data_IF_889455745226
#
_entry.id   IF_889455745226
#
_cell.length_a   1.000
_cell.length_b   1.000
_cell.length_c   1.000
_cell.angle_alpha   90.00
_cell.angle_beta   90.00
_cell.angle_gamma   90.00
#
_symmetry.space_group_name_H-M   'P 1'
#
loop_
_entity.id
_entity.type
_entity.pdbx_description
1 polymer ?
#
# COMPACT_ATOMS: atom_id res chain seq x y z
N UNK A 1 -4.24 -18.30 -0.39
CA UNK A 1 -3.21 -17.57 0.03
C UNK A 1 -3.67 -16.38 0.01
N UNK A 2 -3.08 -15.25 1.14
CA UNK A 2 -3.86 -14.00 1.24
C UNK A 2 -1.78 -13.31 1.65
N UNK A 3 -1.25 -13.09 0.25
CA UNK A 3 0.09 -12.19 0.42
C UNK A 3 -0.58 -10.97 0.40
N UNK A 4 0.40 -10.10 1.75
CA UNK A 4 0.24 -8.53 1.97
C UNK A 4 1.29 -8.21 2.32
N UNK A 5 1.32 -6.62 1.88
CA UNK A 5 2.74 -5.76 2.62
C UNK A 5 2.51 -5.14 3.73
N UNK A 6 3.26 -4.74 4.28
CA UNK A 6 2.87 -3.21 4.91
C UNK A 6 4.66 -2.49 5.18
N UNK A 7 4.70 -1.56 5.84
CA UNK A 7 5.58 -0.56 5.66
C UNK A 7 5.57 0.24 4.21
N UNK A 8 5.00 0.04 3.67
CA UNK A 8 5.15 1.21 2.14
C UNK A 8 5.45 2.01 2.18
N UNK A 9 4.69 3.04 3.53
CA UNK A 9 5.21 4.38 3.72
C UNK A 9 6.68 4.11 4.44
N UNK A 10 6.76 3.32 5.42
CA UNK A 10 8.04 3.06 5.59
C UNK A 10 9.57 3.18 4.69
N UNK A 11 8.89 2.39 3.87
CA UNK A 11 10.00 2.58 2.25
C UNK A 11 10.16 3.47 1.80
N UNK A 12 8.78 4.20 1.64
CA UNK A 12 9.02 5.73 0.93
C UNK A 12 9.89 6.69 1.74
N UNK A 13 9.44 6.69 2.74
CA UNK A 13 10.74 7.28 3.31
C UNK A 13 11.95 6.91 3.98
N UNK A 14 12.62 6.12 4.16
CA UNK A 14 13.50 5.88 4.05
C UNK A 14 14.12 5.59 2.42
N UNK A 15 13.83 5.61 1.25
CA UNK A 15 13.71 6.25 -0.01
C UNK A 15 14.34 7.57 -0.57
N UNK A 16 13.56 8.24 0.66
CA UNK A 16 13.47 10.00 0.54
C UNK A 16 12.47 9.95 -0.72
N UNK A 17 11.86 9.14 -0.83
CA UNK A 17 10.26 9.68 -2.03
C UNK A 17 8.99 9.91 -1.34
N UNK A 18 8.79 11.31 -1.55
CA UNK A 18 7.40 11.83 -1.25
C UNK A 18 6.21 11.00 -1.76
N UNK A 19 5.18 10.36 -0.89
CA UNK A 19 3.98 9.31 -0.96
C UNK A 19 3.41 9.86 -2.11
N UNK A 20 2.96 10.97 -2.49
CA UNK A 20 2.66 11.38 -3.28
C UNK A 20 3.26 11.86 -4.66
N UNK A 21 4.24 11.11 -4.78
CA UNK A 21 5.39 11.13 -5.87
C UNK A 21 5.22 10.48 -7.04
N UNK A 22 5.45 10.73 -8.45
CA UNK A 22 5.36 10.14 -9.56
C UNK A 22 6.27 8.97 -9.23
N UNK A 23 7.71 9.01 -8.80
CA UNK A 23 8.39 7.89 -8.40
C UNK A 23 7.84 6.56 -7.50
N UNK A 24 7.21 7.15 -6.27
CA UNK A 24 6.45 6.24 -5.43
C UNK A 24 5.22 5.46 -6.04
N UNK A 25 5.05 6.30 -6.73
CA UNK A 25 3.21 5.70 -7.63
C UNK A 25 3.97 4.34 -8.12
N UNK A 26 5.49 4.94 -8.98
CA UNK A 26 5.97 3.52 -10.11
C UNK A 26 6.40 2.40 -9.16
N UNK A 27 7.43 3.05 -7.90
CA UNK A 27 7.65 1.67 -7.34
C UNK A 27 6.76 1.11 -6.25
N UNK A 28 5.57 1.82 -6.12
CA UNK A 28 4.61 0.88 -6.05
C UNK A 28 3.57 -0.20 -7.06
N UNK A 29 3.44 0.65 -8.03
CA UNK A 29 3.23 -1.25 -9.17
C UNK A 29 4.34 -1.54 -9.22
N UNK A 30 5.65 -1.37 -9.15
CA UNK A 30 6.68 -2.52 -9.60
C UNK A 30 6.51 -3.48 -8.15
N UNK A 31 6.61 -2.95 -6.65
CA UNK A 31 6.41 -3.66 -6.01
C UNK A 31 5.09 -4.58 -5.79
N UNK A 32 4.25 -4.05 -6.16
CA UNK A 32 3.03 -5.79 -6.44
C UNK A 32 3.13 -6.41 -7.39
N UNK A 33 3.99 -5.80 -8.71
CA UNK A 33 4.30 -6.69 -9.64
C UNK A 33 5.33 -7.51 -9.76
N UNK A 34 6.46 -7.34 -8.57
CA UNK A 34 6.81 -8.50 -8.17
C UNK A 34 6.30 -9.31 -7.61
N UNK A 35 5.64 -9.09 -6.58
CA UNK A 35 5.45 -9.85 -5.54
C UNK A 35 4.48 -10.82 -6.19
N UNK A 36 3.82 -10.50 -7.19
CA UNK A 36 2.84 -11.34 -8.06
C UNK A 36 2.97 -12.10 -8.91
N UNK A 37 4.76 -11.71 -9.65
CA UNK A 37 5.42 -12.88 -10.64
C UNK A 37 6.03 -14.02 -9.46
N UNK A 38 6.44 -13.54 -8.26
CA UNK A 38 7.01 -14.58 -7.49
C UNK A 38 6.27 -15.68 -6.93
N UNK A 39 4.76 -14.27 -6.00
CA UNK A 39 3.65 -15.76 -5.79
C UNK A 39 3.11 -16.59 -6.67
N UNK A 40 3.34 -16.06 -8.05
CA UNK A 40 2.89 -17.04 -9.17
C UNK A 40 3.63 -18.07 -9.58
N UNK A 41 4.87 -17.83 -9.48
CA UNK A 41 6.46 -18.80 -10.09
C UNK A 41 6.09 -19.96 -8.60
N UNK A 42 5.87 -19.91 -7.41
CA UNK A 42 5.98 -20.14 -6.52
C UNK A 42 4.85 -21.48 -6.53
N UNK A 43 3.41 -20.53 -6.62
CA UNK A 43 2.22 -21.69 -6.89
C UNK A 43 2.14 -22.35 -8.13
N UNK A 44 2.92 -21.91 -9.05
CA UNK A 44 3.70 -23.60 -10.02
C UNK A 44 4.10 -23.73 -9.74
N UNK A 45 5.38 -23.76 -8.94
CA UNK A 45 6.11 -24.53 -8.83
C UNK A 45 5.97 -25.37 -7.69
N UNK A 46 4.75 -25.52 -6.30
CA UNK A 46 4.19 -25.90 -6.15
C UNK A 46 2.97 -27.26 -6.41
N UNK A 47 2.60 -26.79 -7.79
CA UNK A 47 1.52 -27.30 -8.61
C UNK A 47 1.94 -28.63 -9.48
N UNK A 48 3.25 -28.42 -9.77
CA UNK A 48 4.64 -29.44 -10.10
C UNK A 48 4.82 -30.81 -8.95
N UNK A 49 4.41 -30.25 -8.09
CA UNK A 49 4.98 -31.41 -7.18
C UNK A 49 3.51 -32.27 -5.76
N UNK A 50 2.69 -31.16 -6.18
CA UNK A 50 1.27 -31.60 -5.36
C UNK A 50 0.09 -31.70 -5.81
N UNK A 51 -0.31 -30.89 -7.31
CA UNK A 51 -0.95 -30.63 -8.14
C UNK A 51 -1.86 -29.67 -8.22
N UNK A 52 -2.44 -28.78 -9.25
CA UNK A 52 -2.96 -28.04 -9.15
C UNK A 52 -4.35 -28.15 -8.32
N UNK A 53 -4.89 -27.03 -8.21
CA UNK A 53 -5.92 -26.78 -7.16
C UNK A 53 -7.63 -27.53 -7.95
N UNK A 54 -8.35 -27.87 -7.33
CA UNK A 54 -9.20 -28.78 -8.02
C UNK A 54 -10.08 -28.42 -8.70
N UNK A 55 -10.04 -26.81 -8.82
CA UNK A 55 -11.15 -26.17 -10.04
C UNK A 55 -10.09 -25.41 -10.90
N UNK A 56 -8.66 -26.00 -11.18
CA UNK A 56 -7.78 -25.45 -11.91
C UNK A 56 -8.37 -25.36 -13.69
N UNK A 57 -8.13 -26.77 -13.78
CA UNK A 57 -9.06 -26.90 -15.52
C UNK A 57 -10.60 -25.74 -16.07
N UNK A 58 -10.82 -25.19 -16.61
CA UNK A 58 -11.48 -24.17 -17.31
C UNK A 58 -11.78 -22.93 -16.20
N UNK A 59 -10.37 -22.68 -15.51
CA UNK A 59 -10.56 -21.26 -14.89
C UNK A 59 -9.49 -20.60 -16.04
N UNK A 60 -9.56 -18.89 -15.67
CA UNK A 60 -8.88 -18.39 -16.57
C UNK A 60 -7.22 -18.46 -16.59
N UNK A 61 -6.59 -18.50 -15.57
CA UNK A 61 -5.21 -19.48 -14.77
C UNK A 61 -5.01 -20.84 -16.36
N UNK A 62 -5.93 -21.34 -16.19
CA UNK A 62 -5.78 -22.48 -17.02
C UNK A 62 -5.98 -22.47 -18.37
N UNK A 63 -6.11 -20.76 -18.84
CA UNK A 63 -5.68 -20.29 -20.33
C UNK A 63 -4.77 -19.34 -20.12
N UNK A 64 -3.84 -19.34 -19.30
CA UNK A 64 -2.74 -18.32 -19.30
C UNK A 64 -3.50 -16.96 -19.12
N UNK A 65 -4.30 -16.68 -18.68
CA UNK A 65 -5.20 -15.35 -18.48
C UNK A 65 -5.36 -14.60 -16.65
N UNK A 66 -4.53 -13.88 -16.62
CA UNK A 66 -3.98 -13.69 -14.85
C UNK A 66 -4.72 -12.31 -14.52
N UNK A 67 -4.22 -12.11 -13.38
CA UNK A 67 -5.52 -10.90 -12.89
C UNK A 67 -5.36 -10.04 -13.73
N UNK A 68 -3.84 -9.36 -13.87
CA UNK A 68 -3.80 -8.00 -15.12
C UNK A 68 -4.22 -8.35 -16.34
N UNK A 69 -4.34 -9.44 -16.98
CA UNK A 69 -5.19 -9.48 -18.01
C UNK A 69 -6.52 -9.18 -18.21
N UNK A 70 -7.36 -9.73 -16.88
CA UNK A 70 -8.85 -9.24 -16.78
C UNK A 70 -9.16 -7.77 -16.57
N UNK A 71 -7.55 -7.47 -16.43
CA UNK A 71 -7.76 -5.76 -16.02
C UNK A 71 -7.75 -5.03 -17.18
N UNK A 72 -7.33 -5.56 -18.43
CA UNK A 72 -6.81 -5.14 -19.78
C UNK A 72 -5.46 -4.07 -19.88
N UNK A 73 -4.98 -4.63 -18.71
CA UNK A 73 -3.35 -4.53 -19.05
C UNK A 73 -2.33 -4.64 -19.60
N UNK A 74 -1.74 -4.48 -20.71
CA UNK A 74 -1.25 -4.96 -21.73
C UNK A 74 0.63 -3.95 -21.18
N UNK A 75 0.62 -3.18 -20.52
CA UNK A 75 1.84 -2.85 -19.89
C UNK A 75 2.51 -3.11 -18.75
N UNK A 76 3.79 -4.10 -18.70
CA UNK A 76 4.64 -4.42 -17.53
C UNK A 76 5.34 -3.62 -17.25
N UNK A 77 6.16 -3.85 -16.29
CA UNK A 77 7.45 -2.79 -15.71
C UNK A 77 9.08 -3.17 -17.27
N UNK A 78 8.56 -4.69 -17.50
CA UNK A 78 9.66 -5.53 -18.15
C UNK A 78 10.50 -6.14 -16.93
N UNK A 79 10.57 -5.80 -16.24
CA UNK A 79 11.46 -6.78 -15.10
C UNK A 79 11.11 -8.23 -15.74
N UNK A 80 10.00 -8.64 -15.83
CA UNK A 80 9.46 -10.05 -15.83
C UNK A 80 9.31 -10.88 -16.76
N UNK A 81 9.74 -11.97 -16.70
CA UNK A 81 8.93 -12.62 -18.44
C UNK A 81 7.81 -13.29 -17.83
N UNK A 82 6.52 -12.78 -18.00
CA UNK A 82 5.18 -12.93 -18.04
C UNK A 82 4.21 -13.90 -18.75
N UNK A 83 5.04 -13.82 -20.18
CA UNK A 83 4.83 -14.75 -21.27
C UNK A 83 5.59 -16.38 -21.23
N UNK A 84 6.72 -16.41 -20.38
CA UNK A 84 7.35 -17.80 -20.45
C UNK A 84 6.68 -18.53 -19.14
N UNK A 85 6.25 -17.45 -17.69
CA UNK A 85 5.39 -17.68 -16.88
C UNK A 85 4.00 -18.43 -16.89
N UNK A 86 3.25 -17.58 -17.99
CA UNK A 86 1.96 -18.05 -18.07
C UNK A 86 1.98 -19.08 -19.00
N UNK A 87 2.73 -19.52 -19.76
CA UNK A 87 3.35 -21.06 -20.39
C UNK A 87 3.02 -21.89 -19.16
N UNK A 88 4.36 -21.92 -18.61
CA UNK A 88 4.59 -23.10 -17.59
C UNK A 88 3.38 -22.72 -16.78
N UNK A 89 2.57 -22.17 -16.18
CA UNK A 89 1.18 -22.17 -15.43
C UNK A 89 0.25 -22.97 -16.18
N UNK A 90 0.05 -22.56 -18.00
CA UNK A 90 -0.77 -23.36 -18.63
C UNK A 90 -0.35 -25.19 -18.55
N UNK A 91 0.77 -25.14 -18.57
CA UNK A 91 1.35 -26.87 -18.68
C UNK A 91 1.38 -27.22 -17.34
N UNK A 92 1.64 -26.62 -16.37
CA UNK A 92 1.64 -27.35 -14.94
C UNK A 92 0.69 -27.16 -13.81
N UNK A 93 -0.48 -26.01 -14.50
CA UNK A 93 -1.35 -25.16 -13.22
C UNK A 93 -1.03 -24.52 -11.96
N UNK A 94 -1.72 -23.93 -11.12
CA UNK A 94 -1.27 -23.60 -10.33
C UNK A 94 -1.81 -24.26 -8.58
N UNK A 95 -1.09 -24.67 -7.70
CA UNK A 95 -1.33 -25.17 -6.52
C UNK A 95 -2.36 -23.92 -5.77
N UNK A 96 -2.62 -22.30 -5.70
CA UNK A 96 -3.83 -21.81 -4.89
C UNK A 96 -3.77 -21.26 -6.25
N UNK A 97 -5.91 -21.14 -6.22
CA UNK A 97 -6.46 -20.09 -7.23
C UNK A 97 -6.29 -18.23 -6.89
N UNK A 98 -6.28 -18.26 -5.49
CA UNK A 98 -6.24 -16.66 -5.23
C UNK A 98 -4.46 -16.55 -4.55
N UNK A 99 -3.73 -15.35 -4.60
CA UNK A 99 -2.57 -15.11 -3.95
C UNK A 99 -2.25 -13.91 -3.13
N UNK A 100 -2.98 -12.80 -3.71
CA UNK A 100 -2.61 -11.53 -3.40
C UNK A 100 -3.86 -11.20 -2.72
N UNK A 101 -3.93 -11.03 -1.13
CA UNK A 101 -4.78 -10.11 -0.36
C UNK A 101 -4.39 -9.55 0.43
N UNK A 102 -4.01 -8.03 0.25
CA UNK A 102 -3.61 -6.94 1.24
C UNK A 102 -4.53 -6.81 2.43
N UNK A 103 -3.96 -6.87 3.44
CA UNK A 103 -5.18 -7.04 4.47
C UNK A 103 -4.61 -5.88 5.63
N UNK A 104 -5.09 -5.25 6.25
CA UNK A 104 -5.13 -3.77 7.27
C UNK A 104 -3.87 -3.95 8.00
N UNK A 105 -3.41 -5.15 8.22
CA UNK A 105 -2.30 -5.07 9.43
C UNK A 105 -1.84 -4.24 10.49
N UNK A 106 -3.62 -4.11 11.13
CA UNK A 106 -3.71 -2.93 12.06
C UNK A 106 -2.65 -3.54 13.59
N UNK A 107 -2.56 -4.89 13.73
CA UNK A 107 -1.88 -5.47 14.50
C UNK A 107 -0.51 -5.87 14.68
N UNK A 108 -0.29 -6.02 13.48
CA UNK A 108 1.05 -6.85 13.30
C UNK A 108 2.29 -5.82 12.78
N UNK A 109 1.28 -5.06 11.85
CA UNK A 109 2.40 -3.44 11.74
C UNK A 109 2.95 -2.55 13.06
N UNK A 110 2.30 -2.77 14.35
CA UNK A 110 2.69 -2.21 15.69
C UNK A 110 4.01 -3.18 16.08
N UNK A 111 3.36 -4.68 16.36
CA UNK A 111 4.23 -5.49 16.72
C UNK A 111 6.12 -5.14 16.04
N UNK A 112 5.85 -5.15 14.50
CA UNK A 112 6.74 -5.00 13.81
C UNK A 112 7.75 -3.43 13.79
N UNK A 113 6.79 -2.45 13.93
CA UNK A 113 7.19 -1.45 14.35
C UNK A 113 7.36 -0.69 12.91
N UNK A 114 6.35 -0.97 12.05
CA UNK A 114 6.33 -0.05 10.64
C UNK A 114 4.92 0.08 10.49
N UNK A 115 4.35 1.50 9.38
CA UNK A 115 3.35 1.73 9.15
C UNK A 115 2.64 0.86 9.01
N UNK A 116 0.97 0.79 8.92
CA UNK A 116 -0.13 -0.05 8.33
C UNK A 116 -0.19 -0.45 6.76
N UNK A 117 -0.02 -1.30 6.45
CA UNK A 117 -0.23 -2.10 4.74
C UNK A 117 0.50 -1.10 3.95
N UNK A 118 0.10 -0.79 2.89
CA UNK A 118 0.57 0.37 2.07
C UNK A 118 -0.51 1.76 2.26
N UNK A 119 -0.77 1.68 3.54
CA UNK A 119 -1.27 3.42 4.06
C UNK A 119 -0.21 4.38 3.89
N UNK A 120 -0.56 5.80 3.95
CA UNK A 120 0.37 6.52 4.23
C UNK A 120 0.39 6.94 5.90
N UNK A 121 1.44 7.64 6.54
CA UNK A 121 1.05 8.00 7.65
C UNK A 121 -0.17 8.96 7.99
N UNK A 122 -0.97 8.44 8.98
CA UNK A 122 -1.86 8.84 9.98
C UNK A 122 -1.71 10.08 10.39
N UNK A 123 -0.67 9.77 11.30
CA UNK A 123 0.21 11.13 11.97
C UNK A 123 1.75 10.59 12.37
N UNK A 124 2.38 11.92 12.39
CA UNK A 124 4.15 11.63 12.75
C UNK A 124 4.22 11.38 14.15
N UNK A 125 3.31 11.69 15.04
CA UNK A 125 3.41 11.42 16.45
C UNK A 125 1.74 11.53 17.06
N UNK A 126 1.77 10.73 18.27
CA UNK A 126 0.31 10.31 18.45
C UNK A 126 0.80 9.69 19.71
N UNK A 127 -0.24 10.34 20.79
CA UNK A 127 -0.66 8.69 21.71
C UNK A 127 -1.65 7.82 21.71
N UNK A 128 -0.61 6.77 22.27
CA UNK A 128 -1.64 5.33 21.48
C UNK A 128 -1.96 5.13 23.48
N UNK A 129 -3.32 4.72 23.45
CA UNK A 129 -3.86 4.66 25.04
C UNK A 129 -3.97 2.76 24.76
N UNK A 130 -3.48 2.02 25.62
CA UNK A 130 -3.56 0.66 25.91
C UNK A 130 -4.12 0.17 27.35
N UNK A 131 -4.79 -0.71 27.66
CA UNK A 131 -4.49 -1.27 29.07
C UNK A 131 -3.75 -1.38 29.90
N UNK A 132 -2.35 -1.29 29.27
CA UNK A 132 -1.10 -1.22 30.56
C UNK A 132 -0.64 0.39 30.29
N UNK A 133 -1.45 1.40 29.68
CA UNK A 133 -1.19 3.14 30.01
C UNK A 133 -1.11 3.91 28.49
N UNK A 134 -0.42 4.77 28.71
CA UNK A 134 -0.37 5.71 26.92
C UNK A 134 1.16 5.58 26.86
N UNK A 135 1.31 5.77 25.56
CA UNK A 135 2.34 5.49 25.00
C UNK A 135 2.56 6.59 23.97
N UNK A 136 3.69 7.48 23.56
CA UNK A 136 3.75 8.10 22.65
C UNK A 136 4.57 7.45 21.38
N UNK A 137 3.77 7.29 20.63
CA UNK A 137 4.52 6.73 19.40
C UNK A 137 4.81 7.59 17.94
N UNK A 138 6.02 7.74 17.74
CA UNK A 138 6.82 8.51 16.96
C UNK A 138 7.09 7.71 15.55
N UNK A 139 6.94 8.30 14.75
CA UNK A 139 7.22 8.38 13.07
C UNK A 139 8.84 8.31 13.21
N UNK A 140 9.48 7.10 13.78
CA UNK A 140 10.92 6.83 13.88
C UNK A 140 11.61 7.97 12.60
N UNK A 141 11.12 7.88 11.22
CA UNK A 141 12.12 8.07 10.13
C UNK A 141 12.15 9.51 10.38
N UNK A 142 10.96 10.08 10.41
CA UNK A 142 11.04 12.04 11.19
C UNK A 142 11.93 12.61 11.61
N UNK A 143 11.80 11.87 13.07
CA UNK A 143 12.39 11.64 14.28
C UNK A 143 13.95 11.44 13.91
N UNK A 144 14.60 10.58 13.27
CA UNK A 144 15.88 10.83 13.08
C UNK A 144 16.61 11.79 11.58
N UNK A 145 15.57 11.88 11.23
CA UNK A 145 15.78 13.10 10.11
C UNK A 145 15.86 14.93 11.02
N UNK A 146 15.04 15.01 11.78
CA UNK A 146 15.04 16.15 12.42
C UNK A 146 16.20 16.02 13.63
N UNK A 147 16.36 14.89 14.16
CA UNK A 147 17.80 14.88 14.67
C UNK A 147 18.93 15.07 13.91
N UNK A 148 19.35 14.15 13.09
CA UNK A 148 20.06 14.29 11.59
C UNK A 148 20.31 16.31 11.39
N UNK A 149 19.04 16.86 11.35
CA UNK A 149 18.93 18.61 11.19
C UNK A 149 19.38 19.41 12.53
N UNK A 150 19.49 18.88 13.47
CA UNK A 150 19.57 19.85 14.71
C UNK A 150 18.55 20.08 15.21
N UNK A 151 17.44 19.54 14.81
CA UNK A 151 15.92 20.67 14.98
C UNK A 151 15.20 19.85 15.96
N UNK A 152 15.33 18.17 16.72
CA UNK A 152 14.96 17.80 17.45
C UNK A 152 15.15 18.57 18.30
N UNK A 153 14.09 18.51 19.40
CA UNK A 153 13.68 19.07 20.82
C UNK A 153 12.93 18.41 21.52
N UNK A 154 12.62 19.11 22.46
CA UNK A 154 11.31 18.96 23.44
C UNK A 154 10.07 19.99 23.18
N UNK A 155 10.48 20.93 22.89
CA UNK A 155 9.90 21.93 21.94
C UNK A 155 9.27 21.26 20.61
N UNK A 156 10.01 21.30 19.58
CA UNK A 156 9.79 20.26 18.91
C UNK A 156 8.88 18.88 19.05
N UNK A 157 8.97 18.27 19.80
CA UNK A 157 7.84 17.53 19.96
C UNK A 157 6.62 17.67 20.67
N UNK A 158 6.64 19.44 21.10
CA UNK A 158 5.26 19.01 21.47
C UNK A 158 4.33 20.43 20.37
N UNK A 159 5.26 20.66 19.37
CA UNK A 159 4.69 21.50 18.72
C UNK A 159 3.99 20.43 17.53
N UNK A 160 4.31 19.34 17.28
CA UNK A 160 4.03 18.20 16.12
C UNK A 160 2.94 17.56 17.06
N UNK A 161 2.59 17.46 18.65
CA UNK A 161 1.78 16.85 19.45
C UNK A 161 0.47 18.03 18.94
N UNK A 162 1.04 19.23 19.09
CA UNK A 162 -0.01 20.14 19.05
C UNK A 162 -0.53 20.53 17.63
N UNK A 163 0.35 20.16 16.42
CA UNK A 163 -0.46 20.06 14.84
C UNK A 163 -1.01 18.43 14.56
N UNK A 164 -1.38 17.68 15.90
CA UNK A 164 -2.07 16.50 15.93
C UNK A 164 -0.74 15.80 14.98
N UNK A 165 0.09 15.67 14.97
CA UNK A 165 1.12 14.67 13.84
C UNK A 165 1.33 15.19 12.75
N UNK A 166 1.45 16.82 12.47
CA UNK A 166 1.21 16.95 11.20
C UNK A 166 2.59 18.20 11.88
N UNK A 167 3.80 18.52 10.49
CA UNK A 167 4.75 19.32 10.42
C UNK A 167 4.57 20.50 9.24
N UNK A 168 3.61 20.34 8.98
CA UNK A 168 3.68 21.24 7.26
C UNK A 168 3.35 22.80 8.13
N UNK A 169 2.86 22.86 9.21
CA UNK A 169 2.68 24.46 9.53
C UNK A 169 3.72 25.25 10.47
N UNK A 170 4.49 24.05 11.31
CA UNK A 170 5.90 24.44 11.84
C UNK A 170 6.81 24.76 11.17
N UNK A 171 7.22 26.28 11.82
CA UNK A 171 8.57 26.93 11.56
C UNK A 171 9.66 26.12 10.85
N UNK A 172 10.65 26.66 10.59
CA UNK A 172 12.22 26.35 10.78
C UNK A 172 12.28 24.29 9.98
N UNK A 173 11.18 23.59 9.75
CA UNK A 173 11.52 22.39 9.29
C UNK A 173 11.65 22.51 7.49
N UNK A 174 12.52 22.21 7.14
CA UNK A 174 12.91 22.23 5.07
C UNK A 174 11.78 21.88 4.67
N UNK A 175 11.03 22.53 3.80
CA UNK A 175 10.17 22.14 2.56
C UNK A 175 10.25 20.59 2.09
N UNK A 176 11.59 19.98 1.99
CA UNK A 176 11.60 18.49 1.19
C UNK A 176 11.48 17.42 2.44
N UNK A 177 11.63 18.21 3.87
CA UNK A 177 11.21 17.26 5.10
C UNK A 177 9.68 16.87 5.18
N UNK A 178 9.00 18.51 5.01
CA UNK A 178 7.40 18.15 5.09
C UNK A 178 7.03 17.55 3.74
N UNK A 179 7.32 17.68 2.85
CA UNK A 179 6.95 17.11 1.43
C UNK A 179 7.04 15.46 1.92
N UNK A 180 8.16 15.43 2.40
CA UNK A 180 8.44 13.37 2.79
C UNK A 180 7.32 12.71 3.42
N UNK A 181 7.45 13.87 4.92
CA UNK A 181 6.27 13.22 5.98
C UNK A 181 4.63 14.03 6.12
N UNK A 182 4.11 14.00 4.89
CA UNK A 182 3.25 14.17 4.88
C UNK A 182 2.07 13.48 5.34
N UNK A 183 1.22 13.63 6.71
CA UNK A 183 0.43 12.55 6.97
C UNK A 183 -1.29 12.26 5.41
N UNK A 184 -1.45 11.27 5.75
CA UNK A 184 -3.23 11.22 4.76
C UNK A 184 -3.60 12.06 4.58
N UNK A 185 -3.88 13.03 5.35
CA UNK A 185 -4.93 14.37 5.63
C UNK A 185 -4.81 15.40 5.04
N UNK A 186 -3.17 15.63 4.52
CA UNK A 186 -2.28 16.67 3.78
C UNK A 186 -2.28 15.53 2.11
N UNK A 187 -2.22 14.20 1.96
CA UNK A 187 -2.12 13.88 0.64
C UNK A 187 -4.00 14.05 -0.36
N UNK A 188 -3.76 14.13 -1.13
CA UNK A 188 -4.77 14.17 -1.80
C UNK A 188 -5.73 12.59 -2.17
N UNK A 189 -6.66 12.18 -1.66
CA UNK A 189 -7.35 10.95 -1.63
C UNK A 189 -8.11 10.43 -3.09
N UNK A 190 -7.35 11.54 -4.03
CA UNK A 190 -7.26 10.80 -5.69
C UNK A 190 -5.79 10.26 -5.96
N UNK A 191 -4.98 10.84 -5.44
CA UNK A 191 -3.57 10.04 -5.48
C UNK A 191 -3.63 8.62 -4.62
N UNK A 192 -4.57 8.60 -3.50
CA UNK A 192 -4.53 7.62 -2.85
C UNK A 192 -4.75 6.44 -3.66
N UNK A 193 -6.25 6.55 -4.23
CA UNK A 193 -6.99 5.82 -5.25
C UNK A 193 -6.56 5.12 -6.80
N UNK A 194 -5.79 6.08 -7.34
CA UNK A 194 -4.34 6.21 -8.24
C UNK A 194 -3.49 5.48 -8.17
N UNK A 195 -2.95 5.46 -6.80
CA UNK A 195 -1.92 4.33 -6.34
C UNK A 195 -2.53 2.61 -5.83
N UNK A 196 -3.54 2.42 -5.38
CA UNK A 196 -4.76 1.28 -5.39
C UNK A 196 -4.68 1.03 -6.62
N UNK A 197 -5.35 1.57 -7.67
CA UNK A 197 -5.60 0.80 -9.01
C UNK A 197 -4.43 0.82 -10.07
N UNK A 198 -3.63 1.50 -9.88
CA UNK A 198 -2.06 0.72 -10.12
C UNK A 198 -1.23 -0.42 -9.73
N UNK A 199 -1.43 -0.90 -8.76
CA UNK A 199 -1.11 -1.94 -8.08
C UNK A 199 -2.34 -2.94 -8.04
N UNK A 200 -3.55 -2.80 -8.21
CA UNK A 200 -4.44 -3.53 -8.07
C UNK A 200 -4.54 -4.84 -9.31
N UNK A 201 -3.91 -4.24 -10.18
CA UNK A 201 -4.09 -5.42 -11.57
C UNK A 201 -2.98 -6.86 -11.24
N UNK A 202 -2.43 -6.41 -9.71
CA UNK A 202 -1.53 -7.38 -9.45
C UNK A 202 -2.09 -8.08 -8.28
N UNK A 203 -3.39 -7.70 -7.64
CA UNK A 203 -4.39 -8.01 -6.26
C UNK A 203 -5.18 -9.06 -6.65
N UNK A 204 -5.19 -10.33 -6.79
CA UNK A 204 -6.53 -10.99 -6.97
C UNK A 204 -7.81 -10.75 -6.18
N UNK A 205 -7.40 -10.40 -5.03
CA UNK A 205 -8.89 -9.77 -4.05
C UNK A 205 -8.62 -8.59 -3.98
N UNK A 206 -9.78 -8.14 -3.32
CA UNK A 206 -9.87 -6.59 -2.89
C UNK A 206 -8.48 -5.70 -1.64
N UNK A 207 -8.63 -4.69 -1.70
CA UNK A 207 -7.59 -3.98 -1.44
C UNK A 207 -8.03 -3.12 0.16
N UNK A 208 -7.60 -3.83 1.06
CA UNK A 208 -7.92 -3.08 2.71
C UNK A 208 -7.41 -1.53 2.99
N UNK A 209 -7.94 -0.90 1.80
CA UNK A 209 -7.72 0.92 1.87
C UNK A 209 -8.74 1.55 2.60
N UNK A 210 -8.30 2.31 3.21
CA UNK A 210 -8.96 3.72 4.05
C UNK A 210 -8.65 4.87 3.18
N UNK A 211 -9.58 5.49 3.30
CA UNK A 211 -10.30 6.76 2.88
C UNK A 211 -10.05 8.10 3.41
N UNK A 212 -9.22 8.93 3.82
CA UNK A 212 -9.61 9.84 4.66
C UNK A 212 -10.33 11.53 4.16
N UNK A 213 -11.12 11.60 5.04
CA UNK A 213 -11.90 12.62 4.40
C UNK A 213 -12.16 13.86 5.31
N UNK A 214 -11.82 14.96 5.32
CA UNK A 214 -12.29 16.08 6.44
C UNK A 214 -13.54 16.64 5.87
N UNK A 215 -14.64 16.84 6.75
CA UNK A 215 -15.97 17.59 6.04
C UNK A 215 -16.65 16.54 5.09
N UNK A 216 -16.75 15.18 5.62
CA UNK A 216 -17.46 14.13 4.31
C UNK A 216 -18.47 14.54 4.45
N UNK A 217 -19.09 14.76 2.93
CA UNK A 217 -20.85 14.90 2.58
C UNK A 217 -21.16 13.74 1.53
N UNK A 218 -21.88 13.52 1.25
CA UNK A 218 -22.55 12.46 0.40
C UNK A 218 -22.37 12.89 -1.03
N UNK A 219 -21.99 14.09 -1.66
CA UNK A 219 -21.43 15.05 -3.20
C UNK A 219 -19.87 14.28 -3.03
N UNK A 220 -19.27 14.22 -1.81
CA UNK A 220 -17.68 14.18 -1.97
C UNK A 220 -17.68 12.34 -1.84
N UNK A 221 -18.33 11.69 -1.10
CA UNK A 221 -18.05 10.29 -1.01
C UNK A 221 -19.10 9.53 -2.45
N UNK A 222 -19.56 10.24 -3.11
CA UNK A 222 -20.23 9.85 -4.15
C UNK A 222 -19.21 9.84 -5.48
N UNK A 223 -18.30 10.85 -5.39
CA UNK A 223 -17.51 11.43 -6.62
C UNK A 223 -16.31 10.60 -6.10
N UNK A 224 -15.69 10.20 -4.92
CA UNK A 224 -14.81 9.34 -4.86
C UNK A 224 -15.40 8.18 -4.67
N UNK A 225 -16.43 7.70 -4.55
CA UNK A 225 -16.71 5.99 -5.37
C UNK A 225 -16.91 5.44 -7.24
N UNK A 226 -17.30 6.77 -6.85
CA UNK A 226 -16.96 6.77 -8.82
C UNK A 226 -16.12 7.04 -9.62
N UNK A 227 -14.88 7.48 -8.86
CA UNK A 227 -13.93 8.06 -9.40
C UNK A 227 -12.83 6.01 -9.22
N UNK A 228 -13.04 5.68 -8.26
CA UNK A 228 -12.58 4.28 -7.77
C UNK A 228 -13.15 3.46 -8.49
N UNK A 229 -14.78 3.22 -8.58
CA UNK A 229 -15.05 2.46 -9.62
C UNK A 229 -14.10 2.76 -11.41
N UNK A 230 -14.43 4.33 -11.52
CA UNK A 230 -13.82 4.41 -13.25
C UNK A 230 -12.24 3.92 -13.29
N UNK A 231 -11.71 3.96 -11.82
CA UNK A 231 -10.11 3.66 -12.28
C UNK A 231 -9.78 1.47 -12.08
N UNK A 232 -11.26 1.26 -11.66
CA UNK A 232 -11.33 -0.37 -11.76
C UNK A 232 -11.12 -0.75 -10.75
N UNK A 233 -10.96 0.01 -9.70
CA UNK A 233 -11.45 -0.96 -8.20
C UNK A 233 -12.35 -1.88 -8.02
N UNK A 234 -11.55 -3.06 -7.70
CA UNK A 234 -12.90 -4.34 -6.89
C UNK A 234 -13.76 -3.75 -5.81
N UNK A 235 -13.46 -3.12 -5.02
CA UNK A 235 -14.25 -2.21 -4.27
C UNK A 235 -13.74 -0.93 -3.77
N UNK A 236 -15.02 -0.16 -3.09
CA UNK A 236 -14.51 1.23 -3.31
C UNK A 236 -13.63 1.84 -1.94
N UNK A 237 -13.74 1.09 -0.50
CA UNK A 237 -12.55 0.98 0.54
C UNK A 237 -13.05 0.56 1.23
N UNK A 238 -12.01 -0.01 2.48
CA UNK A 238 -12.27 -0.62 3.74
C UNK A 238 -12.70 0.07 4.74
N UNK A 239 -12.64 1.56 5.23
CA UNK A 239 -12.97 2.52 6.14
C UNK A 239 -13.16 4.00 5.55
N UNK A 240 -13.85 4.60 5.54
CA UNK A 240 -13.98 6.13 5.75
C UNK A 240 -13.73 6.69 6.93
N UNK A 241 -12.06 7.27 6.69
CA UNK A 241 -11.96 7.93 8.08
C UNK A 241 -11.98 9.63 8.01
#
# INVERSE_FOLDING_TARGET
IGLGVQGLADTFAMMGMNFDSDEAKKLNKNIFETIYFAACTASKDEAIIDGPYSSFAGSPASKGILQFDMWGMNEHSGMWDWDSLKQEIVEHGMRNSLLLAPMPTASTSQILGNNECFEAFTSNLYVRRTLSGEFIVPNKHLIKDLIDLDLWSLEMKDEILRHKGSIQAIPGIPQNIKDLYKTTWEIKQKHVIDMAADRGAYIDQSQSMNIHMIDANAAKVSSMHFYGWKKGLKTGMYYLR
#
